data_IF_476586772626
#
_entry.id   IF_476586772626
#
_cell.length_a   1.000
_cell.length_b   1.000
_cell.length_c   1.000
_cell.angle_alpha   90.00
_cell.angle_beta   90.00
_cell.angle_gamma   90.00
#
_symmetry.space_group_name_H-M   'P 1'
#
loop_
_entity.id
_entity.type
_entity.pdbx_description
1 polymer ?
#
# COMPACT_ATOMS: atom_id res chain seq x y z
N UNK A 1 45.85 -5.60 77.33
CA UNK A 1 45.50 -5.94 75.72
C UNK A 1 43.73 -5.65 76.19
N UNK A 2 43.64 -4.76 74.79
CA UNK A 2 41.59 -4.41 74.40
C UNK A 2 41.79 -4.79 73.20
N UNK A 3 41.35 -5.86 73.10
CA UNK A 3 41.10 -6.15 71.13
C UNK A 3 39.54 -5.12 71.25
N UNK A 4 39.50 -4.47 70.01
CA UNK A 4 38.36 -4.09 69.71
C UNK A 4 38.46 -4.57 68.02
N UNK A 5 37.02 -5.38 68.11
CA UNK A 5 36.75 -5.72 66.62
C UNK A 5 36.06 -4.46 65.86
N UNK A 6 36.46 -5.39 64.64
CA UNK A 6 36.32 -4.33 63.30
C UNK A 6 34.55 -4.00 62.89
N UNK A 7 34.05 -2.60 62.35
CA UNK A 7 32.84 -2.12 62.20
C UNK A 7 32.76 -2.51 60.91
N UNK A 8 32.11 -3.27 61.08
CA UNK A 8 31.59 -4.27 59.40
C UNK A 8 30.67 -3.01 58.79
N UNK A 9 30.70 -2.47 58.18
CA UNK A 9 29.77 -1.57 57.25
C UNK A 9 29.43 -2.41 56.40
N UNK A 10 28.23 -1.76 56.92
CA UNK A 10 26.76 -2.60 56.13
C UNK A 10 26.27 -1.97 54.90
N UNK A 11 26.66 -3.19 53.52
CA UNK A 11 26.34 -2.18 52.08
C UNK A 11 25.58 -1.97 52.24
N UNK A 12 24.66 -0.79 52.09
CA UNK A 12 23.36 -0.23 51.55
C UNK A 12 23.12 -0.59 50.72
N UNK A 13 21.95 -1.48 50.27
CA UNK A 13 21.41 -1.86 48.73
C UNK A 13 20.57 -0.51 48.55
N UNK A 14 21.07 -0.10 47.71
CA UNK A 14 19.99 1.26 47.46
C UNK A 14 19.01 0.33 46.71
N UNK A 15 17.54 1.08 46.75
CA UNK A 15 16.25 0.52 46.71
C UNK A 15 16.19 1.17 45.30
N UNK A 16 15.27 1.25 44.54
CA UNK A 16 14.79 2.03 43.14
C UNK A 16 13.74 3.21 43.89
N UNK A 17 14.03 4.28 43.36
CA UNK A 17 13.50 5.76 43.64
C UNK A 17 12.30 5.54 42.75
N UNK A 18 11.02 6.33 43.64
CA UNK A 18 10.27 6.42 43.29
C UNK A 18 9.79 7.04 41.79
N UNK A 19 10.81 8.13 41.61
CA UNK A 19 11.31 8.96 40.55
C UNK A 19 11.63 8.24 39.60
N UNK A 20 12.44 6.81 39.60
CA UNK A 20 12.72 5.97 38.95
C UNK A 20 11.83 5.11 37.93
N UNK A 21 10.69 4.64 38.49
CA UNK A 21 9.62 4.73 38.30
C UNK A 21 8.90 5.35 37.60
N UNK A 22 8.57 6.39 38.08
CA UNK A 22 7.55 7.74 36.99
C UNK A 22 8.41 7.85 35.71
N UNK A 23 9.49 7.50 35.83
CA UNK A 23 10.69 8.25 34.50
C UNK A 23 10.70 6.95 33.50
N UNK A 24 10.46 5.61 33.98
CA UNK A 24 10.41 4.92 33.31
C UNK A 24 8.98 4.64 32.54
N UNK A 25 8.16 5.07 33.28
CA UNK A 25 6.56 4.65 33.07
C UNK A 25 6.34 5.94 32.24
N UNK A 26 7.19 7.17 32.13
CA UNK A 26 6.89 8.40 30.85
C UNK A 26 7.63 8.14 29.98
N UNK A 27 8.75 7.07 29.59
CA UNK A 27 9.54 7.03 28.67
C UNK A 27 8.33 5.62 28.06
N UNK A 28 7.96 4.98 28.44
CA UNK A 28 7.25 3.59 28.01
C UNK A 28 6.05 4.11 27.10
N UNK A 29 5.07 5.32 28.08
CA UNK A 29 4.48 6.36 27.39
C UNK A 29 4.61 7.04 25.95
N UNK A 30 5.26 7.82 26.26
CA UNK A 30 6.14 8.24 24.61
C UNK A 30 6.04 7.09 23.56
N UNK A 31 7.08 5.91 24.22
CA UNK A 31 7.83 4.91 23.23
C UNK A 31 6.38 4.70 22.76
N UNK A 32 4.91 4.14 23.38
CA UNK A 32 3.61 3.22 22.78
C UNK A 32 2.86 4.45 22.01
N UNK A 33 2.98 5.54 22.26
CA UNK A 33 2.49 7.32 21.30
C UNK A 33 3.62 7.16 19.98
N UNK A 34 4.52 6.48 19.94
CA UNK A 34 5.35 7.00 18.78
C UNK A 34 5.08 5.27 17.91
N UNK A 35 5.00 4.17 18.73
CA UNK A 35 4.25 2.94 18.21
C UNK A 35 3.25 2.72 17.36
N UNK A 36 2.10 3.35 18.31
CA UNK A 36 0.87 3.82 17.21
C UNK A 36 0.93 4.34 16.49
N UNK A 37 1.53 5.36 16.20
CA UNK A 37 1.60 6.42 14.83
C UNK A 37 2.73 5.58 13.64
N UNK A 38 3.64 4.71 14.16
CA UNK A 38 4.14 3.77 12.76
C UNK A 38 3.08 2.99 12.60
N UNK A 39 2.29 1.93 13.70
CA UNK A 39 1.50 1.01 12.87
C UNK A 39 0.31 1.70 11.92
N UNK A 40 -0.40 2.71 12.32
CA UNK A 40 -1.05 3.21 11.18
C UNK A 40 -0.55 4.13 9.91
N UNK A 41 0.98 3.92 9.89
CA UNK A 41 1.67 4.16 8.56
C UNK A 41 1.10 2.87 7.97
N UNK A 42 1.81 2.36 8.42
CA UNK A 42 2.25 0.63 7.89
C UNK A 42 0.86 -0.03 7.91
N UNK A 43 -0.16 0.56 7.83
CA UNK A 43 -1.66 0.11 7.13
C UNK A 43 -2.15 0.57 6.31
N UNK A 44 -1.71 1.96 6.21
CA UNK A 44 -2.05 3.05 4.73
C UNK A 44 -1.26 2.42 3.94
N UNK A 45 0.19 2.40 4.16
CA UNK A 45 0.98 1.44 3.24
C UNK A 45 1.08 0.16 2.49
N UNK A 46 0.13 -0.60 3.43
CA UNK A 46 -0.21 -1.88 2.81
C UNK A 46 -1.73 -1.75 1.81
N UNK A 47 -2.52 -0.94 2.60
CA UNK A 47 -3.53 -0.97 1.46
C UNK A 47 -3.23 -0.01 -0.06
N UNK A 48 -2.13 0.66 -0.08
CA UNK A 48 -1.63 1.18 -1.39
C UNK A 48 -1.47 0.25 -2.29
N UNK A 49 -0.70 -0.64 -1.18
CA UNK A 49 0.23 -1.89 -2.52
C UNK A 49 -1.13 -2.88 -3.06
N UNK A 50 -2.19 -3.01 -2.13
CA UNK A 50 -3.47 -4.06 -2.48
C UNK A 50 -3.96 -3.35 -3.39
N UNK A 51 -4.36 -1.96 -3.45
CA UNK A 51 -4.98 -1.25 -4.70
C UNK A 51 -4.62 -1.58 -6.38
N UNK A 52 -3.15 -1.24 -6.35
CA UNK A 52 -2.19 -1.32 -7.26
C UNK A 52 -2.44 -2.61 -7.80
N UNK A 53 -2.18 -3.52 -6.96
CA UNK A 53 -2.13 -4.74 -7.62
C UNK A 53 -3.37 -5.85 -8.06
N UNK A 54 -4.79 -5.19 -7.33
CA UNK A 54 -5.91 -4.86 -7.72
C UNK A 54 -6.33 -4.89 -8.64
N UNK A 55 -5.66 -3.33 -9.21
CA UNK A 55 -6.23 -2.54 -10.46
C UNK A 55 -5.45 -3.14 -11.49
N UNK A 56 -4.13 -3.08 -10.88
CA UNK A 56 -3.70 -4.24 -12.19
C UNK A 56 -3.98 -5.57 -12.79
N UNK A 57 -4.62 -6.39 -11.47
CA UNK A 57 -5.30 -7.64 -12.05
C UNK A 57 -6.92 -7.13 -13.01
N UNK A 58 -7.19 -6.06 -12.62
CA UNK A 58 -8.53 -5.47 -13.19
C UNK A 58 -7.85 -5.21 -14.51
N UNK A 59 -7.23 -4.39 -14.75
CA UNK A 59 -6.51 -3.81 -15.93
C UNK A 59 -6.16 -5.58 -17.40
N UNK A 60 -5.78 -6.40 -16.38
CA UNK A 60 -5.43 -7.84 -17.11
C UNK A 60 -6.45 -8.21 -17.27
N UNK A 61 -7.45 -8.43 -16.64
CA UNK A 61 -8.52 -9.20 -17.05
C UNK A 61 -9.33 -8.26 -18.10
N UNK A 62 -9.80 -6.91 -18.11
CA UNK A 62 -10.25 -6.21 -19.04
C UNK A 62 -9.39 -6.57 -20.47
N UNK A 63 -8.09 -6.36 -20.60
CA UNK A 63 -7.07 -6.33 -21.83
C UNK A 63 -7.40 -8.21 -22.42
N UNK A 64 -7.47 -8.90 -21.54
CA UNK A 64 -7.90 -10.20 -22.23
C UNK A 64 -9.34 -10.59 -22.46
N UNK A 65 -10.17 -9.56 -22.30
CA UNK A 65 -11.18 -9.86 -22.30
C UNK A 65 -11.78 -9.38 -24.19
N UNK A 66 -10.95 -8.27 -24.09
CA UNK A 66 -11.04 -7.04 -25.53
C UNK A 66 -10.16 -7.89 -26.33
N UNK A 67 -8.84 -8.73 -26.25
CA UNK A 67 -8.25 -9.81 -27.19
C UNK A 67 -8.94 -10.57 -27.28
N UNK A 68 -10.19 -10.83 -26.85
CA UNK A 68 -10.51 -12.48 -26.91
C UNK A 68 -12.45 -11.93 -27.52
N UNK A 69 -12.08 -10.97 -27.81
CA UNK A 69 -13.07 -10.08 -28.60
C UNK A 69 -15.02 -10.32 -27.92
N UNK A 70 -14.63 -10.30 -26.79
CA UNK A 70 -15.49 -10.24 -25.72
C UNK A 70 -16.37 -8.74 -25.52
N UNK A 71 -15.35 -8.21 -25.00
CA UNK A 71 -15.36 -6.46 -24.65
C UNK A 71 -14.78 -5.66 -25.86
N UNK A 72 -15.98 -4.85 -25.92
CA UNK A 72 -15.66 -3.75 -27.31
C UNK A 72 -14.34 -2.77 -26.75
N UNK A 73 -13.28 -2.99 -28.11
CA UNK A 73 -11.75 -1.80 -27.77
C UNK A 73 -12.69 -0.22 -27.63
N UNK A 74 -13.62 -0.10 -27.79
CA UNK A 74 -14.08 1.17 -27.79
C UNK A 74 -15.10 1.43 -26.72
N UNK A 75 -14.43 1.81 -25.25
CA UNK A 75 -14.93 1.69 -24.21
C UNK A 75 -14.89 2.45 -23.60
N UNK A 76 -15.59 3.93 -22.73
CA UNK A 76 -15.49 4.81 -21.88
C UNK A 76 -16.12 4.46 -20.58
N UNK A 77 -15.31 4.30 -19.37
CA UNK A 77 -16.14 5.30 -18.10
C UNK A 77 -17.10 4.74 -17.28
N UNK A 78 -17.05 2.95 -17.45
CA UNK A 78 -17.66 2.64 -16.75
C UNK A 78 -17.11 1.98 -15.23
N UNK A 79 -17.51 2.07 -13.87
CA UNK A 79 -17.05 1.13 -13.04
C UNK A 79 -17.33 -0.11 -13.08
N UNK A 80 -16.17 -0.84 -12.56
CA UNK A 80 -16.52 -2.03 -12.29
C UNK A 80 -17.65 -2.64 -11.40
N UNK A 81 -18.51 -3.52 -11.64
CA UNK A 81 -19.34 -4.39 -10.67
C UNK A 81 -19.34 -4.64 -9.58
N UNK A 82 -19.76 -4.78 -8.49
CA UNK A 82 -19.43 -5.33 -7.74
C UNK A 82 -18.37 -6.76 -7.31
N UNK A 83 -17.40 -6.89 -6.24
CA UNK A 83 -16.84 -5.80 -5.88
C UNK A 83 -16.19 -5.00 -5.69
N UNK A 84 -15.76 -4.44 -7.00
CA UNK A 84 -14.74 -3.55 -7.25
C UNK A 84 -15.40 -2.12 -8.20
N UNK A 85 -16.13 -1.79 -6.88
CA UNK A 85 -16.88 -0.63 -7.96
C UNK A 85 -15.96 1.11 -7.26
N UNK A 86 -14.95 0.61 -6.69
CA UNK A 86 -14.43 2.12 -6.33
C UNK A 86 -13.10 2.34 -7.62
N UNK A 87 -13.25 1.50 -8.75
CA UNK A 87 -11.65 1.06 -9.56
C UNK A 87 -13.04 1.99 -10.87
N UNK A 88 -12.46 2.63 -12.00
CA UNK A 88 -13.13 2.97 -13.50
C UNK A 88 -11.97 2.09 -14.19
N UNK A 89 -12.56 2.19 -14.94
CA UNK A 89 -11.57 1.79 -16.22
C UNK A 89 -11.69 2.65 -17.16
N UNK A 90 -10.91 2.92 -18.31
CA UNK A 90 -11.02 3.22 -19.70
C UNK A 90 -10.29 2.46 -20.83
N UNK A 91 -10.76 2.27 -21.55
CA UNK A 91 -10.12 1.81 -22.63
C UNK A 91 -9.74 2.97 -23.96
N UNK A 92 -8.22 2.80 -24.13
CA UNK A 92 -7.88 4.18 -25.28
C UNK A 92 -7.05 3.58 -26.19
N UNK A 93 -7.81 3.48 -27.61
CA UNK A 93 -6.78 2.88 -28.70
C UNK A 93 -6.20 3.75 -29.69
N UNK A 94 -4.68 3.53 -30.00
CA UNK A 94 -3.67 4.10 -30.49
C UNK A 94 -3.21 3.62 -32.13
N UNK A 95 -3.09 4.35 -33.05
CA UNK A 95 -2.02 3.74 -33.93
C UNK A 95 -0.72 3.35 -33.43
N UNK A 96 -0.32 2.12 -33.47
CA UNK A 96 0.68 1.60 -33.76
C UNK A 96 1.56 1.94 -34.26
N UNK A 97 3.04 1.68 -34.49
CA UNK A 97 4.20 2.52 -35.22
C UNK A 97 4.23 1.44 -36.31
N UNK A 98 3.99 0.24 -36.33
CA UNK A 98 3.70 -0.81 -36.85
C UNK A 98 2.36 -0.90 -37.76
N UNK A 99 3.00 -1.01 -39.69
CA UNK A 99 0.88 -1.70 -40.05
C UNK A 99 0.58 -2.41 -39.89
N UNK A 100 -0.47 -2.63 -39.94
CA UNK A 100 -1.52 -3.81 -39.10
C UNK A 100 -1.33 -3.97 -37.99
N UNK A 101 -0.94 -3.35 -37.02
CA UNK A 101 -0.83 -3.42 -35.62
C UNK A 101 -1.61 -2.26 -35.10
N UNK A 102 -2.22 -2.52 -34.20
CA UNK A 102 -3.19 -1.47 -33.00
C UNK A 102 -3.00 -1.43 -31.68
N UNK A 103 -2.63 -0.51 -31.11
CA UNK A 103 -2.12 -0.10 -29.91
C UNK A 103 -3.42 -0.38 -29.22
N UNK A 104 -3.68 -1.14 -27.55
CA UNK A 104 -4.21 -1.20 -27.24
C UNK A 104 -3.91 -0.96 -25.52
N UNK A 105 -4.42 0.48 -24.83
CA UNK A 105 -4.51 0.82 -23.82
C UNK A 105 -5.47 1.29 -22.60
N UNK A 106 -5.34 -0.52 -21.63
CA UNK A 106 -6.18 -0.19 -20.52
C UNK A 106 -5.76 0.73 -19.46
N UNK A 107 -6.59 1.72 -18.85
CA UNK A 107 -6.34 2.35 -17.71
C UNK A 107 -7.59 1.99 -16.54
N UNK A 108 -7.09 1.91 -15.66
CA UNK A 108 -7.47 1.75 -14.32
C UNK A 108 -7.66 2.54 -13.17
N UNK A 109 -8.13 3.29 -13.23
CA UNK A 109 -8.30 4.28 -11.41
C UNK A 109 -8.87 4.23 -10.58
N UNK A 110 -7.95 4.63 -9.34
CA UNK A 110 -9.21 4.55 -8.07
C UNK A 110 -8.69 5.80 -7.09
N UNK A 111 -10.02 6.00 -6.59
CA UNK A 111 -9.56 7.23 -6.19
C UNK A 111 -10.30 8.85 -6.59
N UNK A 112 -9.81 9.94 -6.03
CA UNK A 112 -9.65 10.85 -7.00
C UNK A 112 -9.01 11.23 -7.55
N UNK A 113 -9.92 11.91 -8.99
CA UNK A 113 -9.11 12.49 -10.08
C UNK A 113 -7.56 13.38 -9.93
N UNK A 114 -7.87 13.63 -8.73
CA UNK A 114 -6.67 14.74 -8.57
C UNK A 114 -5.11 13.98 -7.94
N UNK A 115 -5.78 12.87 -7.39
CA UNK A 115 -4.25 11.90 -7.18
C UNK A 115 -3.71 11.01 -7.99
N UNK A 116 -4.44 11.11 -9.48
CA UNK A 116 -3.97 10.61 -10.54
C UNK A 116 -3.46 9.02 -10.22
N UNK A 117 -4.63 8.13 -9.31
CA UNK A 117 -4.26 7.01 -8.89
C UNK A 117 -4.64 6.03 -9.85
N UNK A 118 -3.71 5.36 -10.92
CA UNK A 118 -4.17 4.94 -11.98
C UNK A 118 -3.08 3.83 -12.18
N UNK A 119 -3.30 2.90 -12.84
CA UNK A 119 -2.76 1.63 -13.37
C UNK A 119 -2.67 1.71 -14.60
N UNK A 120 -1.93 1.99 -16.22
CA UNK A 120 -1.68 1.78 -17.49
C UNK A 120 -1.22 0.42 -17.88
N UNK A 121 -1.66 -0.13 -18.78
CA UNK A 121 -1.15 -1.56 -19.58
C UNK A 121 -1.80 -1.46 -21.04
N UNK A 122 -0.62 -1.96 -21.58
CA UNK A 122 -0.40 -1.23 -23.12
C UNK A 122 -0.66 -2.95 -23.36
N UNK A 123 -1.07 -3.31 -24.41
CA UNK A 123 -1.33 -4.23 -25.18
C UNK A 123 -1.07 -3.98 -26.89
N UNK A 124 -0.24 -4.80 -27.97
CA UNK A 124 0.13 -4.60 -29.07
C UNK A 124 -0.73 -5.82 -30.06
N UNK A 125 -2.35 -5.78 -30.83
CA UNK A 125 -2.86 -6.49 -31.31
C UNK A 125 -3.18 -6.19 -32.99
N UNK A 126 -3.19 -7.35 -33.66
CA UNK A 126 -2.99 -7.52 -35.20
C UNK A 126 -3.88 -6.97 -35.33
N UNK A 127 -4.25 -5.73 -36.70
CA UNK A 127 -5.29 -5.43 -37.17
C UNK A 127 -5.94 -6.46 -38.03
N UNK A 128 -6.53 -7.35 -37.51
CA UNK A 128 -7.67 -8.05 -38.12
C UNK A 128 -8.20 -7.80 -39.39
N UNK A 129 -7.61 -7.74 -40.41
CA UNK A 129 -7.88 -7.53 -41.98
C UNK A 129 -9.08 -8.69 -42.30
N UNK A 130 -10.66 -7.64 -41.99
CA UNK A 130 -11.90 -8.57 -42.24
C UNK A 130 -12.67 -8.25 -43.18
#
# INVERSE_FOLDING_TARGET
MKDVPERVGMKRCGGFTLLEVMIALAIVAIALVGLLGLVQRSILAQEESGRITRATLLAQEKLARIEAGIDPAEAEGESFPPPDELYRWRVELAPAPVPGVRQIDVLVAWGDADRNQQVRLTSFVPEANR
#
